data_IF_133747748838
#
_entry.id   IF_133747748838
#
_cell.length_a   1.000
_cell.length_b   1.000
_cell.length_c   1.000
_cell.angle_alpha   90.00
_cell.angle_beta   90.00
_cell.angle_gamma   90.00
#
_symmetry.space_group_name_H-M   'P 1'
#
loop_
_entity.id
_entity.type
_entity.pdbx_description
1 polymer ?
#
# COMPACT_ATOMS: atom_id res chain seq x y z
N UNK A 1 -4.90 -3.35 7.10
CA UNK A 1 -3.30 -3.49 7.90
C UNK A 1 -2.87 -4.97 8.55
N UNK A 2 -3.47 -5.01 9.76
CA UNK A 2 -2.95 -6.29 10.80
C UNK A 2 -3.75 -7.98 9.81
N UNK A 3 -4.90 -7.88 9.19
CA UNK A 3 -5.40 -9.18 8.50
C UNK A 3 -4.84 -9.36 7.41
N UNK A 4 -4.56 -8.48 6.59
CA UNK A 4 -3.94 -8.86 5.11
C UNK A 4 -2.29 -8.75 4.95
N UNK A 5 -2.14 -8.48 5.69
CA UNK A 5 -0.18 -8.47 5.64
C UNK A 5 0.32 -9.08 7.12
N UNK A 6 -0.34 -8.94 8.58
CA UNK A 6 0.05 -9.38 9.48
C UNK A 6 1.05 -7.96 10.24
N UNK A 7 1.03 -7.13 9.80
CA UNK A 7 1.80 -5.98 10.66
C UNK A 7 0.82 -5.03 11.53
N UNK A 8 0.86 -4.97 12.57
CA UNK A 8 0.44 -3.52 13.64
C UNK A 8 1.14 -2.88 13.64
N UNK A 9 0.49 -1.63 12.33
CA UNK A 9 1.32 -0.53 12.34
C UNK A 9 0.77 0.62 13.22
N UNK A 10 1.75 1.06 13.72
CA UNK A 10 2.17 2.30 14.60
C UNK A 10 1.53 3.81 14.37
N UNK A 11 2.13 4.72 14.08
CA UNK A 11 1.41 5.79 13.44
C UNK A 11 1.52 5.87 12.28
N UNK A 12 0.08 6.46 11.66
CA UNK A 12 -0.04 6.83 10.34
C UNK A 12 -0.24 7.93 9.56
N UNK A 13 0.64 8.74 8.28
CA UNK A 13 0.15 9.41 7.91
C UNK A 13 -0.89 9.49 6.72
N UNK A 14 -2.28 10.80 7.04
CA UNK A 14 -3.06 10.77 6.27
C UNK A 14 -2.41 11.51 5.06
N UNK A 15 -2.77 10.82 3.30
CA UNK A 15 -2.34 11.79 2.77
C UNK A 15 -3.54 12.72 2.46
N UNK A 16 -4.62 12.22 1.37
CA UNK A 16 -5.67 12.71 0.81
C UNK A 16 -6.36 11.64 0.56
N UNK A 17 -7.77 12.19 0.34
CA UNK A 17 -8.57 11.12 -0.64
C UNK A 17 -9.30 11.72 -1.66
N UNK A 18 -9.54 10.34 -2.40
CA UNK A 18 -9.47 11.01 -3.86
C UNK A 18 -11.14 9.78 -4.36
N UNK A 19 -11.25 10.75 -5.68
CA UNK A 19 -12.68 9.68 -6.27
C UNK A 19 -11.90 9.00 -6.91
N UNK A 20 -11.82 7.41 -7.29
CA UNK A 20 -10.71 7.47 -8.23
C UNK A 20 -11.66 6.76 -9.48
N UNK A 21 -12.53 7.09 -9.29
CA UNK A 21 -13.30 7.26 -11.29
C UNK A 21 -14.58 7.99 -11.08
N UNK A 22 -14.87 9.46 -10.80
CA UNK A 22 -15.73 9.98 -10.13
C UNK A 22 -16.78 9.92 -11.33
N UNK A 23 -16.49 9.71 -12.63
CA UNK A 23 -17.40 9.72 -13.90
C UNK A 23 -19.01 8.51 -13.69
N UNK A 24 -18.09 7.58 -12.73
CA UNK A 24 -19.47 6.54 -12.67
C UNK A 24 -19.57 5.78 -11.45
N UNK A 25 -18.28 5.81 -10.79
CA UNK A 25 -18.58 5.06 -9.42
C UNK A 25 -18.65 6.31 -8.35
N UNK A 26 -18.99 5.74 -6.78
CA UNK A 26 -19.16 7.17 -6.17
C UNK A 26 -17.86 6.66 -4.74
N UNK A 27 -16.99 5.83 -5.05
CA UNK A 27 -16.07 5.36 -4.35
C UNK A 27 -14.93 6.35 -4.04
N UNK A 28 -14.81 6.84 -3.19
CA UNK A 28 -13.64 7.57 -2.34
C UNK A 28 -13.12 7.12 -1.18
N UNK A 29 -11.47 6.86 -1.82
CA UNK A 29 -10.62 6.24 -0.89
C UNK A 29 -9.46 7.38 -0.17
N UNK A 30 -9.09 6.80 1.33
CA UNK A 30 -8.53 7.55 1.58
C UNK A 30 -7.30 6.83 1.76
N UNK A 31 -6.24 7.60 1.56
CA UNK A 31 -4.71 7.13 1.31
C UNK A 31 -3.71 7.70 2.51
N UNK A 32 -2.96 6.73 3.10
CA UNK A 32 -1.92 6.68 3.86
C UNK A 32 -0.82 5.94 4.12
N UNK A 33 0.16 6.24 4.80
CA UNK A 33 1.49 5.65 4.72
C UNK A 33 1.99 5.16 6.28
N UNK A 34 2.57 4.35 6.45
CA UNK A 34 2.79 4.46 7.85
C UNK A 34 4.40 3.34 7.72
N UNK A 35 5.31 4.21 8.42
CA UNK A 35 6.28 3.15 8.77
C UNK A 35 6.44 1.74 9.34
N UNK A 36 7.06 1.03 9.31
CA UNK A 36 6.52 -0.57 9.99
C UNK A 36 8.01 -1.11 10.10
N UNK A 37 8.10 -1.88 11.48
CA UNK A 37 9.57 -2.88 11.69
C UNK A 37 8.89 -3.72 11.93
N UNK A 38 9.86 -5.01 11.58
CA UNK A 38 9.81 -6.52 11.89
C UNK A 38 9.30 -7.21 13.26
N UNK A 39 9.75 -6.42 14.29
CA UNK A 39 8.92 -6.29 15.83
C UNK A 39 7.55 -6.26 15.98
N UNK A 40 6.82 -5.47 14.59
CA UNK A 40 5.48 -5.33 14.50
C UNK A 40 4.35 -6.28 13.86
N UNK A 41 5.23 -7.23 13.32
CA UNK A 41 4.56 -8.32 12.40
C UNK A 41 4.07 -9.58 13.21
N UNK A 42 2.83 -9.37 13.88
CA UNK A 42 2.17 -10.28 14.86
C UNK A 42 1.86 -11.18 13.75
N UNK A 43 1.44 -11.23 13.04
CA UNK A 43 0.88 -12.97 11.95
C UNK A 43 1.45 -12.64 10.48
N UNK A 44 1.28 -13.95 10.39
CA UNK A 44 1.46 -14.05 8.92
C UNK A 44 0.59 -13.11 7.68
N UNK A 45 -0.32 -12.43 8.03
CA UNK A 45 -1.48 -11.69 7.15
C UNK A 45 -2.13 -12.77 6.13
N UNK A 46 -2.52 -12.23 5.12
CA UNK A 46 -3.22 -14.15 4.34
C UNK A 46 -5.03 -12.79 4.13
N UNK A 47 -5.07 -12.08 5.03
CA UNK A 47 -6.97 -11.97 5.13
C UNK A 47 -7.68 -12.36 5.86
N UNK A 48 -8.79 -12.45 6.21
CA UNK A 48 -9.64 -13.13 6.60
C UNK A 48 -10.77 -13.76 5.55
N UNK A 49 -11.95 -14.51 6.18
CA UNK A 49 -13.14 -15.05 5.51
C UNK A 49 -12.62 -15.80 4.71
N UNK A 50 -13.07 -15.35 3.13
CA UNK A 50 -12.80 -15.58 2.12
C UNK A 50 -11.37 -14.79 1.01
N UNK A 51 -11.21 -14.05 1.95
CA UNK A 51 -9.90 -13.26 1.12
C UNK A 51 -8.45 -14.83 0.80
N UNK A 52 -7.84 -14.67 -0.22
CA UNK A 52 -7.02 -15.08 -0.56
C UNK A 52 -5.78 -14.03 -0.99
N UNK A 53 -5.07 -13.41 -0.03
CA UNK A 53 -4.13 -12.46 -0.18
C UNK A 53 -2.51 -13.31 -0.12
N UNK A 54 -1.84 -13.08 -0.99
CA UNK A 54 -0.21 -13.05 -0.95
C UNK A 54 0.21 -11.64 0.01
N UNK A 55 0.75 -11.87 0.89
CA UNK A 55 2.00 -10.93 1.23
C UNK A 55 3.29 -10.75 0.60
N UNK A 56 3.39 -9.59 -0.25
CA UNK A 56 5.08 -9.40 -1.13
C UNK A 56 5.36 -8.29 -0.16
N UNK A 57 6.82 -8.68 0.23
CA UNK A 57 7.91 -7.59 0.79
C UNK A 57 8.80 -7.81 -0.21
N UNK A 58 8.98 -6.68 -0.57
CA UNK A 58 9.99 -6.35 -1.66
C UNK A 58 11.10 -4.97 -1.51
N UNK A 59 12.27 -5.11 -2.23
CA UNK A 59 12.93 -3.99 -2.22
C UNK A 59 11.89 -2.67 -3.14
N UNK A 60 11.73 -1.56 -2.21
CA UNK A 60 11.01 -0.09 -2.93
C UNK A 60 11.74 0.08 -4.26
N UNK A 61 12.68 0.05 -4.46
CA UNK A 61 13.15 0.43 -5.86
C UNK A 61 12.90 -1.15 -7.15
N UNK A 62 12.63 -2.01 -6.17
CA UNK A 62 12.18 -3.03 -7.51
C UNK A 62 10.44 -2.67 -8.02
N UNK A 63 9.67 -2.12 -6.48
CA UNK A 63 8.44 -2.05 -7.10
C UNK A 63 8.12 -1.21 -8.14
N UNK A 64 9.18 0.10 -7.90
CA UNK A 64 9.22 1.05 -9.02
C UNK A 64 9.53 1.13 -10.28
N UNK A 65 10.50 0.04 -10.67
CA UNK A 65 10.46 -1.12 -11.72
C UNK A 65 9.41 -1.53 -11.77
N UNK A 66 8.48 -1.94 -11.36
CA UNK A 66 7.55 -2.86 -11.63
C UNK A 66 6.23 -2.00 -12.26
N UNK A 67 6.21 -0.68 -11.59
CA UNK A 67 5.16 0.30 -12.53
C UNK A 67 5.50 0.07 -13.77
N UNK A 68 7.00 0.18 -13.91
CA UNK A 68 7.36 0.66 -15.79
C UNK A 68 7.44 -0.46 -16.40
N UNK A 69 7.91 -1.66 -16.04
CA UNK A 69 7.19 -2.76 -16.63
C UNK A 69 5.29 -3.61 -16.83
N UNK A 70 4.61 -2.59 -15.96
CA UNK A 70 3.15 -3.22 -15.65
C UNK A 70 3.23 -4.17 -15.14
N UNK A 71 3.60 -4.86 -14.01
CA UNK A 71 3.43 -5.89 -12.99
C UNK A 71 2.94 -5.04 -12.15
N UNK A 72 3.65 -3.71 -11.40
CA UNK A 72 1.95 -2.96 -10.61
C UNK A 72 1.49 -1.95 -11.66
N UNK A 73 0.13 -2.38 -11.62
CA UNK A 73 -0.34 -1.87 -12.52
C UNK A 73 -1.92 -1.32 -11.82
N UNK A 74 -2.50 -1.05 -10.41
CA UNK A 74 -3.58 -0.85 -9.76
C UNK A 74 -2.99 0.81 -9.49
N UNK A 75 -4.20 1.53 -9.80
CA UNK A 75 -4.07 3.19 -9.56
C UNK A 75 -3.69 3.51 -8.31
N UNK A 76 -4.47 3.28 -6.91
CA UNK A 76 -4.18 3.70 -6.02
C UNK A 76 -2.58 3.45 -5.06
N UNK A 77 -2.16 2.29 -6.07
CA UNK A 77 -0.59 1.32 -5.23
C UNK A 77 0.26 2.54 -6.11
N UNK A 78 0.01 2.23 -7.50
CA UNK A 78 1.41 3.44 -8.44
C UNK A 78 1.13 4.98 -7.89
N UNK A 79 0.02 5.55 -7.18
CA UNK A 79 -0.20 6.64 -6.57
C UNK A 79 0.48 6.85 -5.17
N UNK A 80 0.60 5.44 -4.26
CA UNK A 80 1.27 5.78 -3.37
C UNK A 80 2.83 5.43 -3.28
N UNK A 81 3.25 4.42 -4.63
CA UNK A 81 4.65 4.25 -4.64
C UNK A 81 5.10 5.87 -4.90
N UNK A 82 4.79 6.41 -5.95
CA UNK A 82 5.19 7.56 -6.38
C UNK A 82 5.26 8.86 -5.28
N UNK A 83 4.26 8.85 -4.28
CA UNK A 83 4.16 9.59 -3.48
C UNK A 83 5.55 9.33 -2.45
N UNK A 84 5.76 8.33 -2.27
CA UNK A 84 6.57 7.70 -1.20
C UNK A 84 8.07 8.05 -1.75
N UNK A 85 8.05 8.05 -3.02
CA UNK A 85 9.22 8.13 -4.00
C UNK A 85 9.69 9.98 -4.07
N UNK A 86 9.03 10.45 -3.96
CA UNK A 86 8.58 11.90 -3.93
C UNK A 86 8.82 12.32 -2.46
N UNK A 87 8.79 11.67 -1.69
CA UNK A 87 8.72 12.21 0.14
C UNK A 87 10.20 12.08 0.77
N UNK A 88 11.22 11.27 -0.19
CA UNK A 88 12.46 11.71 0.19
C UNK A 88 12.84 10.60 1.59
N UNK A 89 11.71 10.13 2.12
CA UNK A 89 11.60 9.29 3.48
C UNK A 89 12.19 7.48 3.04
N UNK A 90 12.64 7.63 1.56
CA UNK A 90 13.25 5.95 1.64
C UNK A 90 14.71 6.38 0.99
N UNK A 91 15.32 7.35 1.26
CA UNK A 91 16.40 8.19 0.79
C UNK A 91 17.93 7.00 1.14
#
# INVERSE_FOLDING_TARGET
AIEETGYEVGEVRKLFELYMSPGGVTELIHFFIAEYSDNQRANAGGGVEDEDIEVLELPFSQALEMIKTGEIRDGKTVLLLNYLQTSHLMD
#
